data_IF_277593693816
#
_entry.id   IF_277593693816
#
_cell.length_a   1.000
_cell.length_b   1.000
_cell.length_c   1.000
_cell.angle_alpha   90.00
_cell.angle_beta   90.00
_cell.angle_gamma   90.00
#
_symmetry.space_group_name_H-M   'P 1'
#
loop_
_entity.id
_entity.type
_entity.pdbx_description
1 polymer ?
#
# COMPACT_ATOMS: atom_id res chain seq x y z
N UNK A 1 -7.95 42.34 -30.65
CA UNK A 1 -7.43 42.09 -29.15
C UNK A 1 -6.93 40.67 -29.14
N UNK A 2 -5.69 40.38 -29.24
CA UNK A 2 -4.82 39.30 -29.40
C UNK A 2 -4.25 38.72 -28.03
N UNK A 3 -5.45 37.45 -27.55
CA UNK A 3 -4.66 37.36 -26.10
C UNK A 3 -3.67 36.39 -26.55
N UNK A 4 -2.49 37.05 -25.65
CA UNK A 4 -1.26 36.18 -25.64
C UNK A 4 -1.82 35.17 -24.88
N UNK A 5 -0.87 33.73 -25.83
CA UNK A 5 -0.87 32.98 -25.34
C UNK A 5 0.34 32.94 -24.08
N UNK A 6 0.19 32.60 -23.04
CA UNK A 6 0.98 32.17 -21.91
C UNK A 6 2.13 31.16 -22.13
N UNK A 7 3.22 31.44 -22.85
CA UNK A 7 3.92 30.57 -23.06
C UNK A 7 4.11 29.22 -21.85
N UNK A 8 3.46 28.25 -22.36
CA UNK A 8 3.38 27.39 -21.35
C UNK A 8 4.52 26.37 -21.18
N UNK A 9 5.26 26.65 -19.97
CA UNK A 9 6.24 25.94 -19.97
C UNK A 9 6.28 24.25 -20.27
N UNK A 10 7.50 24.27 -20.80
CA UNK A 10 7.93 23.16 -21.75
C UNK A 10 9.15 22.41 -21.20
N UNK A 11 10.21 23.62 -20.33
CA UNK A 11 11.54 22.95 -19.83
C UNK A 11 11.27 22.68 -18.39
N UNK A 12 11.46 22.20 -17.60
CA UNK A 12 11.43 22.01 -15.78
C UNK A 12 13.16 21.37 -15.33
N UNK A 13 13.59 21.98 -14.23
CA UNK A 13 14.23 21.55 -13.34
C UNK A 13 14.30 20.19 -12.91
N UNK A 14 13.03 19.76 -12.59
CA UNK A 14 12.51 18.55 -11.99
C UNK A 14 11.41 18.25 -12.55
N UNK A 15 11.18 17.22 -13.25
CA UNK A 15 9.70 16.14 -13.47
C UNK A 15 9.16 15.30 -12.75
N UNK A 16 8.83 15.05 -12.16
CA UNK A 16 8.11 14.22 -11.39
C UNK A 16 7.56 12.98 -12.14
N UNK A 17 7.30 11.92 -12.08
CA UNK A 17 7.04 10.83 -12.81
C UNK A 17 5.78 10.20 -11.77
N UNK A 18 4.54 9.92 -11.56
CA UNK A 18 3.91 9.98 -10.57
C UNK A 18 3.69 10.94 -9.40
N UNK A 19 2.65 11.19 -9.25
CA UNK A 19 2.47 11.56 -7.84
C UNK A 19 1.42 11.15 -6.55
N UNK A 20 2.19 10.42 -6.47
CA UNK A 20 2.21 8.62 -4.92
C UNK A 20 3.16 9.58 -3.85
N UNK A 21 2.67 8.96 -2.38
CA UNK A 21 3.34 9.80 -1.33
C UNK A 21 4.67 10.48 -1.81
N UNK A 22 5.54 9.66 -2.33
CA UNK A 22 7.14 9.79 -2.00
C UNK A 22 7.44 11.13 -2.89
N UNK A 23 6.80 11.02 -4.27
CA UNK A 23 7.26 11.99 -5.02
C UNK A 23 6.25 13.44 -4.96
N UNK A 24 5.15 13.10 -3.63
CA UNK A 24 4.04 14.27 -3.48
C UNK A 24 5.01 14.76 -2.04
N UNK A 25 5.80 14.12 -1.65
CA UNK A 25 7.01 14.40 -0.56
C UNK A 25 8.30 15.36 -0.83
N UNK A 26 8.67 15.41 -1.96
CA UNK A 26 9.32 15.66 -2.90
C UNK A 26 9.19 17.26 -3.55
N UNK A 27 7.60 17.26 -4.14
CA UNK A 27 6.68 17.96 -4.46
C UNK A 27 6.11 19.25 -3.57
N UNK A 28 6.29 19.05 -2.25
CA UNK A 28 6.13 19.43 -1.08
C UNK A 28 6.95 20.46 -0.38
N UNK A 29 8.59 19.86 -0.70
CA UNK A 29 9.48 20.21 -0.45
C UNK A 29 10.20 21.13 -0.84
N UNK A 30 10.22 20.90 -2.78
CA UNK A 30 10.37 22.11 -3.42
C UNK A 30 9.32 22.76 -3.78
N UNK A 31 8.45 22.92 -3.24
CA UNK A 31 6.98 23.73 -3.63
C UNK A 31 7.55 25.31 -3.02
N UNK A 32 7.43 25.91 -4.17
CA UNK A 32 7.44 27.82 -3.99
C UNK A 32 9.48 28.38 -3.93
N UNK A 33 10.07 27.21 -4.71
CA UNK A 33 11.62 27.13 -4.40
C UNK A 33 12.13 27.38 -6.05
N UNK A 34 11.89 29.45 -6.19
CA UNK A 34 12.08 29.72 -7.59
C UNK A 34 13.18 28.95 -8.25
N UNK A 35 14.42 28.95 -7.67
CA UNK A 35 15.55 28.33 -8.39
C UNK A 35 14.95 26.69 -9.20
N UNK A 36 14.42 25.91 -8.19
CA UNK A 36 13.73 24.78 -8.43
C UNK A 36 12.32 24.83 -9.31
N UNK A 37 12.20 25.10 -11.40
CA UNK A 37 11.01 25.06 -11.50
C UNK A 37 11.01 23.19 -11.51
N UNK A 38 9.33 23.00 -11.27
CA UNK A 38 9.35 21.70 -11.16
C UNK A 38 8.07 21.41 -11.05
N UNK A 39 7.58 20.40 -11.59
CA UNK A 39 5.99 19.73 -12.42
C UNK A 39 6.37 18.17 -11.77
N UNK A 40 5.01 17.66 -11.48
CA UNK A 40 4.73 16.07 -10.86
C UNK A 40 3.53 15.82 -11.60
N UNK A 41 3.87 14.43 -12.62
CA UNK A 41 2.50 14.03 -13.63
C UNK A 41 2.15 12.87 -12.71
N UNK A 42 0.97 12.38 -12.76
CA UNK A 42 -0.11 11.15 -12.78
C UNK A 42 -1.11 11.27 -13.74
N UNK A 43 -1.16 9.78 -14.27
CA UNK A 43 -1.92 9.46 -15.14
C UNK A 43 -3.40 9.65 -14.66
N UNK A 44 -3.44 9.16 -13.26
CA UNK A 44 -4.81 9.36 -12.71
C UNK A 44 -5.45 10.55 -12.71
N UNK A 45 -7.12 10.11 -12.93
CA UNK A 45 -7.77 11.40 -13.11
C UNK A 45 -7.56 12.81 -11.36
N UNK A 46 -7.03 12.02 -10.57
CA UNK A 46 -7.00 12.72 -9.39
C UNK A 46 -6.31 11.95 -8.63
N UNK A 47 -5.95 12.63 -7.05
CA UNK A 47 -5.52 11.51 -6.06
C UNK A 47 -6.10 10.40 -5.59
N UNK A 48 -5.09 9.25 -5.56
CA UNK A 48 -5.51 7.94 -4.97
C UNK A 48 -4.61 7.46 -4.03
N UNK A 49 -5.24 6.87 -3.08
CA UNK A 49 -3.93 6.00 -2.45
C UNK A 49 -4.65 5.00 -1.35
N UNK A 50 -4.30 3.59 -1.75
CA UNK A 50 -5.07 2.40 -1.07
C UNK A 50 -6.80 2.45 -0.90
N UNK A 51 -7.75 3.22 -2.23
CA UNK A 51 -8.60 3.40 -1.62
C UNK A 51 -9.99 2.40 -1.51
N UNK A 52 -9.25 1.47 -2.33
CA UNK A 52 -10.22 -0.12 -2.14
C UNK A 52 -9.49 -1.12 -0.83
N UNK A 53 -8.53 -0.42 0.25
CA UNK A 53 -8.02 -0.81 1.61
C UNK A 53 -8.30 -0.14 2.37
N UNK A 54 -9.82 1.02 2.33
CA UNK A 54 -9.97 1.76 3.43
C UNK A 54 -10.86 1.27 4.60
N UNK A 55 -10.65 -0.29 4.85
CA UNK A 55 -10.96 -0.87 6.01
C UNK A 55 -11.10 -0.04 6.89
N UNK A 56 -12.42 -0.26 7.70
CA UNK A 56 -13.03 0.46 8.83
C UNK A 56 -11.95 -0.18 9.97
N UNK A 57 -11.37 0.94 10.85
CA UNK A 57 -10.35 0.88 11.24
C UNK A 57 -8.66 0.36 11.37
N UNK A 58 -8.62 0.75 9.98
CA UNK A 58 -7.34 0.22 9.87
C UNK A 58 -6.51 1.54 9.91
N UNK A 59 -4.67 1.93 10.27
CA UNK A 59 -4.48 2.44 10.85
C UNK A 59 -3.42 2.91 10.04
N UNK A 60 -2.24 3.37 10.71
CA UNK A 60 -1.01 3.97 9.90
C UNK A 60 0.15 2.60 10.89
N UNK A 61 1.23 2.16 9.92
CA UNK A 61 2.35 1.56 11.61
C UNK A 61 3.22 2.70 11.41
N UNK A 62 3.22 3.98 11.41
CA UNK A 62 3.99 5.28 11.87
C UNK A 62 3.43 6.11 12.18
N UNK A 63 4.60 6.62 12.97
CA UNK A 63 4.75 8.27 13.49
C UNK A 63 3.72 9.48 12.49
N UNK A 64 3.10 9.53 13.13
CA UNK A 64 2.73 11.51 12.46
C UNK A 64 2.83 12.22 11.78
N UNK A 65 4.84 11.95 12.47
CA UNK A 65 5.88 12.98 12.00
C UNK A 65 6.48 12.72 10.83
N UNK A 66 6.42 11.18 10.46
CA UNK A 66 6.53 10.58 9.53
C UNK A 66 5.62 10.96 7.82
N UNK A 67 5.57 12.00 8.60
CA UNK A 67 4.79 12.44 7.17
C UNK A 67 5.41 13.40 5.60
N UNK A 68 4.86 13.99 4.77
CA UNK A 68 5.40 14.82 3.67
C UNK A 68 6.75 15.33 4.10
N UNK A 69 7.04 15.99 4.63
CA UNK A 69 7.81 17.23 5.02
C UNK A 69 8.19 17.44 6.40
N UNK A 70 7.56 17.22 7.49
CA UNK A 70 8.00 17.39 8.85
C UNK A 70 9.50 16.78 9.32
N UNK A 71 9.67 16.01 8.60
CA UNK A 71 11.46 15.27 9.30
C UNK A 71 12.68 15.76 8.74
N UNK A 72 11.91 16.81 7.29
CA UNK A 72 13.30 17.75 6.37
C UNK A 72 12.74 19.21 6.62
N UNK A 73 11.50 18.99 6.67
CA UNK A 73 11.32 20.79 6.72
C UNK A 73 10.13 21.07 7.94
N UNK A 74 9.93 21.07 9.32
CA UNK A 74 8.92 20.97 10.22
C UNK A 74 8.57 22.64 9.76
N UNK A 75 8.98 23.35 9.21
CA UNK A 75 7.91 24.65 9.05
C UNK A 75 7.18 24.91 7.30
N UNK A 76 7.16 23.60 6.95
CA UNK A 76 7.01 23.21 5.30
C UNK A 76 5.27 23.69 5.47
N UNK A 77 4.63 24.42 4.78
CA UNK A 77 2.85 24.38 4.68
C UNK A 77 2.17 23.29 4.24
N UNK A 78 2.87 21.98 3.73
CA UNK A 78 2.37 20.74 3.20
C UNK A 78 2.41 19.71 4.56
N UNK A 79 3.07 20.16 6.11
CA UNK A 79 3.39 19.53 6.95
C UNK A 79 1.47 18.36 7.46
N UNK A 80 1.82 17.66 7.91
CA UNK A 80 0.31 16.67 8.51
C UNK A 80 -0.34 17.75 9.39
N UNK A 81 0.35 18.81 10.23
CA UNK A 81 -0.32 19.21 10.88
C UNK A 81 -0.99 21.01 11.04
N UNK A 82 0.08 21.20 9.29
CA UNK A 82 -0.81 22.09 8.75
C UNK A 82 -1.95 22.05 8.38
N UNK A 83 -2.53 20.15 7.87
CA UNK A 83 -3.13 20.12 6.95
C UNK A 83 -4.74 20.19 8.76
N UNK A 84 -3.82 19.43 9.76
CA UNK A 84 -5.30 19.24 10.31
C UNK A 84 -5.58 20.92 11.12
N UNK A 85 -4.53 22.06 11.13
CA UNK A 85 -5.35 23.57 10.47
C UNK A 85 -5.87 23.97 9.95
N UNK A 86 -5.21 23.87 8.76
CA UNK A 86 -6.64 24.33 7.36
C UNK A 86 -7.93 23.86 7.43
N UNK A 87 -8.18 22.45 8.51
CA UNK A 87 -9.34 21.40 8.31
C UNK A 87 -9.86 22.06 9.49
N UNK A 88 -9.14 22.99 10.88
CA UNK A 88 -10.01 23.20 11.88
C UNK A 88 -9.95 22.26 12.84
N UNK A 89 -9.25 21.24 12.79
CA UNK A 89 -9.08 19.86 13.62
C UNK A 89 -8.02 19.54 14.55
N UNK A 90 -7.24 20.19 14.65
CA UNK A 90 -5.73 20.40 15.49
C UNK A 90 -6.43 19.66 17.20
N UNK A 91 -7.52 20.59 17.85
CA UNK A 91 -8.06 19.76 18.78
C UNK A 91 -8.68 18.93 18.91
N UNK A 92 -9.55 18.94 18.35
CA UNK A 92 -10.40 17.63 17.82
C UNK A 92 -9.27 15.88 17.82
N UNK A 93 -8.22 16.30 16.83
CA UNK A 93 -7.37 15.28 16.95
C UNK A 93 -6.40 15.00 17.61
N UNK A 94 -5.88 15.94 18.50
CA UNK A 94 -5.47 16.10 19.96
C UNK A 94 -6.26 14.89 21.24
N UNK A 95 -7.21 15.74 21.29
CA UNK A 95 -8.02 15.02 22.13
C UNK A 95 -8.31 13.33 21.80
N UNK A 96 -8.86 13.19 20.42
CA UNK A 96 -8.76 11.85 20.22
C UNK A 96 -8.23 10.65 20.58
N UNK A 97 -6.42 11.09 20.73
CA UNK A 97 -5.63 10.32 21.74
C UNK A 97 -5.30 9.21 20.42
N UNK A 98 -5.22 9.29 19.15
CA UNK A 98 -4.90 8.10 18.43
C UNK A 98 -3.43 7.57 18.81
N UNK A 99 -3.30 6.64 18.83
CA UNK A 99 -1.92 5.70 19.47
C UNK A 99 -1.78 5.54 18.07
N UNK A 100 -2.24 5.13 17.07
CA UNK A 100 -1.90 5.29 14.92
C UNK A 100 -2.80 5.82 14.65
N UNK A 101 -2.12 6.70 13.73
CA UNK A 101 -2.81 7.21 13.09
C UNK A 101 -4.26 6.67 11.85
N UNK A 102 -5.58 6.87 11.43
CA UNK A 102 -6.22 6.11 11.13
C UNK A 102 -6.23 6.26 9.50
N UNK A 103 -5.69 5.49 8.81
CA UNK A 103 -5.33 5.64 7.29
C UNK A 103 -6.20 6.60 6.01
N UNK A 104 -7.41 6.39 6.72
CA UNK A 104 -8.53 7.17 5.71
C UNK A 104 -7.88 8.66 5.97
N UNK A 105 -7.56 8.93 7.51
CA UNK A 105 -6.95 10.23 7.54
C UNK A 105 -5.62 11.09 7.11
N UNK A 106 -5.04 10.11 6.99
CA UNK A 106 -3.48 10.43 6.37
C UNK A 106 -3.83 10.28 4.54
N UNK A 107 -4.96 9.48 4.07
CA UNK A 107 -5.35 9.64 2.96
C UNK A 107 -5.56 10.90 2.54
N UNK A 108 -6.86 11.09 3.40
CA UNK A 108 -7.42 12.78 2.90
C UNK A 108 -6.19 13.78 3.16
N UNK A 109 -5.11 13.43 4.13
CA UNK A 109 -4.25 14.48 3.98
C UNK A 109 -2.85 14.59 2.57
N UNK A 110 -3.01 13.46 2.75
CA UNK A 110 -2.01 13.27 1.08
C UNK A 110 -3.12 14.01 0.07
N UNK A 111 -4.21 13.72 -0.09
CA UNK A 111 -4.99 14.70 -1.16
C UNK A 111 -5.34 15.44 -0.68
N UNK A 112 -5.22 16.05 0.54
CA UNK A 112 -5.17 17.64 0.37
C UNK A 112 -3.71 18.31 0.04
N UNK A 113 -2.95 17.82 0.06
CA UNK A 113 -1.42 18.30 -0.10
C UNK A 113 -1.65 18.26 -1.20
N UNK A 114 -1.95 16.98 -2.30
CA UNK A 114 -2.02 17.04 -3.68
C UNK A 114 -2.77 18.18 -4.40
N UNK A 115 -3.70 18.63 -3.84
CA UNK A 115 -4.91 19.18 -4.15
C UNK A 115 -4.18 20.75 -4.19
N UNK A 116 -3.43 21.22 -3.21
CA UNK A 116 -3.01 22.72 -2.74
C UNK A 116 -1.78 23.06 -3.37
N UNK A 117 -0.88 21.65 -4.06
CA UNK A 117 0.45 21.96 -4.82
C UNK A 117 0.18 21.82 -6.52
N UNK A 118 0.02 23.14 -6.70
CA UNK A 118 -0.15 23.89 -7.87
C UNK A 118 0.74 22.62 -9.28
N UNK A 119 1.86 22.41 -8.63
CA UNK A 119 2.95 21.87 -9.60
C UNK A 119 2.57 20.17 -9.72
N UNK A 120 1.16 19.88 -8.91
CA UNK A 120 1.45 18.44 -9.26
C UNK A 120 -0.10 18.27 -10.06
N UNK A 121 0.00 17.34 -11.40
CA UNK A 121 -0.91 17.52 -12.09
C UNK A 121 -1.38 16.08 -12.64
N UNK A 122 -2.66 16.22 -12.34
CA UNK A 122 -3.28 14.60 -12.76
C UNK A 122 -4.00 14.80 -14.18
N UNK A 123 -4.41 13.60 -14.73
CA UNK A 123 -4.78 13.31 -15.68
C UNK A 123 -3.94 13.41 -17.30
N UNK A 124 -2.66 13.62 -16.53
CA UNK A 124 -1.44 13.48 -17.79
C UNK A 124 -0.53 12.33 -17.42
N UNK A 125 -0.28 11.41 -18.82
CA UNK A 125 0.41 10.16 -18.32
C UNK A 125 1.95 10.20 -18.94
N UNK A 126 2.74 10.33 -18.64
CA UNK A 126 4.00 9.75 -19.41
C UNK A 126 4.04 8.58 -19.95
N UNK A 127 4.31 8.89 -21.42
CA UNK A 127 4.17 7.57 -22.06
C UNK A 127 5.67 6.86 -22.69
N UNK A 128 6.93 8.01 -22.96
CA UNK A 128 8.39 7.49 -22.77
C UNK A 128 8.51 8.93 -22.50
N UNK A 129 10.36 8.31 -22.04
CA UNK A 129 11.31 9.18 -21.57
C UNK A 129 12.34 8.64 -22.12
N UNK A 130 13.34 9.68 -22.89
CA UNK A 130 14.44 9.67 -23.68
C UNK A 130 15.30 11.06 -22.99
N UNK A 131 16.82 10.23 -23.11
CA UNK A 131 17.84 11.07 -22.58
C UNK A 131 18.79 11.64 -23.56
N UNK A 132 19.11 13.35 -23.95
CA UNK A 132 20.08 13.61 -25.32
C UNK A 132 20.50 15.29 -24.41
N UNK A 133 21.55 14.92 -23.47
CA UNK A 133 21.73 16.04 -22.67
C UNK A 133 20.66 16.72 -21.69
N UNK A 134 19.44 16.42 -21.90
CA UNK A 134 18.39 16.42 -20.88
C UNK A 134 17.24 15.56 -21.22
N UNK A 135 16.90 15.38 -20.52
CA UNK A 135 15.60 14.32 -20.47
C UNK A 135 14.59 14.69 -21.08
N UNK A 136 14.18 14.00 -22.28
CA UNK A 136 12.94 13.74 -23.09
C UNK A 136 11.68 13.63 -22.79
N UNK A 137 10.76 13.86 -22.05
CA UNK A 137 8.85 13.32 -22.31
C UNK A 137 8.04 13.69 -23.05
N UNK A 138 7.27 12.26 -23.39
CA UNK A 138 6.62 12.60 -24.57
C UNK A 138 5.28 12.26 -23.38
N UNK A 139 3.99 12.88 -23.23
CA UNK A 139 2.85 12.48 -22.50
C UNK A 139 1.61 12.13 -23.38
N UNK A 140 0.63 11.82 -22.75
CA UNK A 140 -0.72 11.79 -23.50
C UNK A 140 -1.29 13.63 -23.65
N UNK A 141 -0.49 14.84 -23.56
CA UNK A 141 -0.90 15.66 -23.89
C UNK A 141 -0.05 16.83 -24.48
N UNK A 142 1.85 16.28 -24.08
CA UNK A 142 2.62 17.23 -24.62
C UNK A 142 4.00 16.51 -24.62
N UNK A 143 4.61 17.37 -25.22
CA UNK A 143 5.92 16.90 -25.47
C UNK A 143 7.00 18.16 -24.13
N UNK A 144 7.84 17.44 -22.98
CA UNK A 144 8.39 18.17 -22.20
C UNK A 144 9.86 18.12 -21.94
N UNK A 145 10.22 18.84 -21.84
CA UNK A 145 12.03 18.73 -20.83
C UNK A 145 12.44 18.94 -19.15
N UNK A 146 13.69 17.97 -18.86
CA UNK A 146 13.76 18.09 -17.89
C UNK A 146 15.24 18.01 -17.24
N UNK A 147 15.99 18.67 -16.65
CA UNK A 147 17.37 18.77 -16.39
C UNK A 147 17.56 17.33 -15.68
N UNK A 148 16.40 16.93 -14.46
CA UNK A 148 16.24 15.70 -13.57
C UNK A 148 14.84 15.42 -13.91
N UNK A 149 15.46 13.86 -13.37
CA UNK A 149 13.31 13.25 -13.19
C UNK A 149 13.73 12.56 -11.81
N UNK A 150 12.10 12.66 -11.13
CA UNK A 150 12.05 11.75 -9.74
C UNK A 150 11.02 10.54 -10.09
N UNK A 151 11.13 9.01 -10.30
CA UNK A 151 10.58 8.29 -11.08
C UNK A 151 9.72 7.67 -9.25
N UNK A 152 8.66 8.09 -9.21
CA UNK A 152 7.42 7.55 -8.11
C UNK A 152 6.48 7.26 -8.87
N UNK A 153 6.70 5.92 -9.16
CA UNK A 153 5.09 4.92 -10.19
C UNK A 153 4.69 3.94 -9.02
N UNK A 154 5.22 4.18 -7.88
CA UNK A 154 5.12 3.03 -6.93
C UNK A 154 4.82 1.68 -7.26
N UNK A 155 4.23 0.67 -6.51
CA UNK A 155 4.52 -0.48 -7.14
C UNK A 155 3.13 -1.32 -7.31
N UNK A 156 3.03 -2.24 -8.01
CA UNK A 156 1.67 -3.30 -8.61
C UNK A 156 1.13 -4.19 -7.68
N UNK A 157 0.39 -4.42 -7.18
CA UNK A 157 -0.67 -5.76 -6.57
C UNK A 157 0.52 -7.32 -7.21
N UNK A 158 0.88 -7.86 -6.61
CA UNK A 158 1.42 -9.36 -6.86
C UNK A 158 0.52 -10.38 -6.66
N UNK A 159 0.35 -11.48 -7.53
CA UNK A 159 -0.39 -12.50 -7.57
C UNK A 159 0.35 -13.64 -8.28
N UNK A 160 0.81 -15.06 -7.90
CA UNK A 160 1.27 -16.11 -8.38
C UNK A 160 0.68 -15.84 -9.74
N UNK A 161 1.61 -16.31 -11.15
CA UNK A 161 0.99 -16.84 -12.29
C UNK A 161 0.32 -17.44 -12.64
N UNK A 162 0.08 -18.86 -11.53
CA UNK A 162 -1.11 -19.55 -11.64
C UNK A 162 -2.84 -19.32 -11.55
N UNK A 163 -2.82 -18.00 -10.45
CA UNK A 163 -3.71 -17.84 -10.10
C UNK A 163 -4.49 -16.46 -10.88
N UNK A 164 -3.32 -15.80 -11.72
CA UNK A 164 -3.44 -14.25 -12.44
C UNK A 164 -4.46 -14.44 -13.28
N UNK A 165 -4.52 -15.41 -14.53
CA UNK A 165 -5.92 -15.73 -15.64
C UNK A 165 -6.80 -15.69 -14.96
N UNK A 166 -7.31 -16.13 -13.54
CA UNK A 166 -8.61 -16.38 -12.90
C UNK A 166 -8.79 -15.60 -11.79
N UNK A 167 -8.42 -13.98 -11.70
CA UNK A 167 -8.94 -12.81 -11.28
C UNK A 167 -10.15 -12.02 -11.33
N UNK A 168 -11.25 -11.98 -10.52
CA UNK A 168 -12.50 -11.77 -11.06
C UNK A 168 -13.18 -10.79 -9.93
N UNK A 169 -14.27 -11.42 -9.98
CA UNK A 169 -15.08 -10.86 -8.41
C UNK A 169 -14.93 -11.91 -7.28
N UNK A 170 -14.89 -12.85 -7.55
CA UNK A 170 -14.44 -13.90 -6.20
C UNK A 170 -12.85 -14.50 -6.31
N UNK A 171 -12.35 -14.22 -7.27
CA UNK A 171 -10.66 -13.99 -6.75
C UNK A 171 -10.31 -13.07 -7.04
N UNK A 172 -9.32 -12.28 -6.11
CA UNK A 172 -8.96 -11.12 -6.69
C UNK A 172 -7.67 -10.84 -5.21
N UNK A 173 -7.01 -9.90 -5.96
CA UNK A 173 -6.24 -8.83 -4.72
C UNK A 173 -6.53 -8.43 -4.07
N UNK A 174 -6.06 -8.24 -2.60
CA UNK A 174 -6.40 -7.32 -1.53
C UNK A 174 -6.57 -6.23 -2.19
N UNK A 175 -5.82 -5.58 -2.97
CA UNK A 175 -5.92 -4.04 -3.43
C UNK A 175 -7.16 -3.49 -3.82
N UNK A 176 -7.98 -4.88 -4.05
CA UNK A 176 -9.42 -4.37 -4.80
C UNK A 176 -10.87 -5.03 -3.43
N UNK A 177 -10.07 -5.04 -1.94
CA UNK A 177 -11.18 -5.37 -1.33
C UNK A 177 -12.56 -4.99 -1.26
N UNK A 178 -12.68 -3.42 -1.26
CA UNK A 178 -13.61 -2.82 -0.87
C UNK A 178 -14.69 -2.56 -2.01
N UNK A 179 -13.77 -2.94 -3.46
CA UNK A 179 -14.77 -2.70 -4.71
C UNK A 179 -15.98 -4.19 -4.91
N UNK A 180 -14.60 -5.16 -4.33
CA UNK A 180 -15.27 -6.85 -4.44
C UNK A 180 -15.82 -7.33 -3.65
N UNK A 181 -15.94 -6.58 -2.19
CA UNK A 181 -16.88 -7.33 -0.93
C UNK A 181 -18.32 -7.41 -1.44
N UNK A 182 -18.54 -7.63 -2.85
CA UNK A 182 -20.21 -7.86 -2.24
C UNK A 182 -20.14 -9.27 -0.95
N UNK A 183 -21.67 -9.25 -0.44
CA UNK A 183 -21.95 -10.05 0.17
C UNK A 183 -20.92 -11.49 0.66
N UNK A 184 -20.75 -11.50 1.81
CA UNK A 184 -19.42 -12.39 2.33
C UNK A 184 -20.40 -13.39 2.85
N UNK A 185 -21.72 -13.24 3.20
CA UNK A 185 -22.87 -13.90 3.72
C UNK A 185 -22.83 -15.87 3.07
N UNK A 186 -22.57 -16.43 4.08
CA UNK A 186 -23.02 -18.16 3.90
C UNK A 186 -22.12 -18.27 2.83
N UNK A 187 -20.72 -17.28 2.86
CA UNK A 187 -19.47 -17.71 2.00
C UNK A 187 -18.60 -18.21 2.75
N UNK A 188 -17.53 -19.75 2.11
CA UNK A 188 -16.18 -19.75 2.96
C UNK A 188 -14.73 -19.13 2.19
N UNK A 189 -14.67 -18.27 3.06
CA UNK A 189 -13.13 -16.82 2.12
C UNK A 189 -12.23 -17.74 2.81
N UNK A 190 -11.64 -17.38 1.73
CA UNK A 190 -10.14 -18.26 1.86
C UNK A 190 -9.09 -16.94 1.68
N UNK A 191 -8.45 -16.19 2.95
CA UNK A 191 -6.93 -15.05 2.93
C UNK A 191 -5.82 -15.96 2.58
N UNK A 192 -5.12 -15.54 1.39
CA UNK A 192 -3.73 -15.77 1.44
C UNK A 192 -2.60 -15.19 1.36
N UNK A 193 -1.60 -14.86 2.63
CA UNK A 193 -0.49 -14.14 2.82
C UNK A 193 -0.53 -14.11 4.18
N UNK A 194 0.32 -13.86 4.95
CA UNK A 194 0.47 -13.37 6.93
C UNK A 194 0.73 -12.02 7.10
N UNK A 195 0.37 -10.76 6.25
CA UNK A 195 1.24 -9.86 6.15
C UNK A 195 -0.16 -8.68 6.89
N UNK A 196 -0.06 -7.60 7.41
CA UNK A 196 -0.57 -6.59 7.55
C UNK A 196 -2.23 -6.40 6.71
N UNK A 197 -2.23 -6.71 5.58
CA UNK A 197 -3.21 -6.43 4.22
C UNK A 197 -4.66 -7.74 4.76
N UNK A 198 -3.74 -8.95 4.75
CA UNK A 198 -4.41 -10.30 5.24
C UNK A 198 -4.97 -10.10 6.74
N UNK A 199 -4.39 -9.42 7.47
CA UNK A 199 -4.83 -9.65 8.83
C UNK A 199 -5.94 -8.08 8.98
N UNK A 200 -5.81 -7.26 8.36
CA UNK A 200 -7.33 -6.54 8.34
C UNK A 200 -8.21 -6.99 7.44
N UNK A 201 -8.17 -8.06 6.25
CA UNK A 201 -9.45 -8.45 5.80
C UNK A 201 -9.71 -9.61 6.84
N UNK A 202 -9.04 -10.07 7.65
CA UNK A 202 -9.22 -11.59 8.20
C UNK A 202 -10.29 -10.84 9.47
N UNK A 203 -9.67 -9.36 10.44
CA UNK A 203 -10.02 -9.01 11.47
C UNK A 203 -12.08 -8.54 11.06
N UNK A 204 -11.92 -7.83 9.82
CA UNK A 204 -13.03 -7.02 9.12
C UNK A 204 -13.73 -8.27 8.43
N UNK A 205 -13.56 -9.41 8.09
CA UNK A 205 -14.53 -10.66 8.28
C UNK A 205 -14.95 -11.22 9.85
N UNK A 206 -14.32 -11.12 10.66
CA UNK A 206 -13.83 -11.62 11.76
C UNK A 206 -15.30 -10.89 12.62
N UNK A 207 -15.11 -9.13 12.32
CA UNK A 207 -16.19 -8.07 13.02
C UNK A 207 -17.70 -8.04 11.72
N UNK A 208 -17.88 -8.57 10.84
CA UNK A 208 -18.86 -8.63 10.32
C UNK A 208 -19.98 -9.06 11.50
N UNK A 209 -20.99 -8.52 11.18
CA UNK A 209 -22.42 -8.75 12.03
C UNK A 209 -22.89 -10.10 11.96
N UNK A 210 -23.63 -10.61 12.37
CA UNK A 210 -23.92 -12.14 12.68
C UNK A 210 -25.53 -11.86 11.66
N UNK A 211 -25.05 -13.31 10.94
CA UNK A 211 -26.50 -13.04 9.44
C UNK A 211 -25.70 -12.52 8.17
N UNK A 212 -24.70 -11.52 8.49
CA UNK A 212 -24.32 -11.52 7.22
C UNK A 212 -22.33 -11.60 7.04
N UNK A 213 -22.26 -12.03 8.16
CA UNK A 213 -21.15 -12.83 8.45
C UNK A 213 -20.76 -14.26 7.43
N UNK A 214 -19.10 -14.54 6.83
CA UNK A 214 -19.22 -16.16 6.15
C UNK A 214 -19.17 -17.37 6.83
N UNK A 215 -19.80 -17.74 6.82
CA UNK A 215 -19.84 -19.79 7.24
C UNK A 215 -18.38 -19.77 7.56
N UNK A 216 -17.07 -19.48 6.62
CA UNK A 216 -16.04 -20.24 6.71
C UNK A 216 -14.89 -18.96 6.47
N UNK A 217 -14.04 -18.81 7.14
CA UNK A 217 -12.94 -17.84 6.71
C UNK A 217 -11.28 -18.71 7.23
N UNK A 218 -10.63 -19.10 6.30
CA UNK A 218 -9.50 -19.60 6.04
C UNK A 218 -8.04 -18.79 5.89
N UNK A 219 -7.56 -18.72 6.91
CA UNK A 219 -6.10 -17.56 6.72
C UNK A 219 -5.11 -18.50 6.47
N UNK A 220 -4.27 -18.40 5.30
CA UNK A 220 -3.10 -19.06 4.61
C UNK A 220 -1.84 -18.16 4.84
N UNK A 221 -0.70 -18.82 5.46
CA UNK A 221 0.66 -18.56 5.36
C UNK A 221 1.70 -19.13 4.98
N UNK A 222 3.00 -18.79 4.35
CA UNK A 222 3.98 -19.08 4.17
C UNK A 222 5.15 -19.29 5.43
N UNK A 223 4.45 -18.02 6.30
CA UNK A 223 5.18 -18.17 7.64
C UNK A 223 5.01 -18.96 8.63
N UNK A 224 5.78 -18.99 9.64
CA UNK A 224 5.95 -20.65 10.86
C UNK A 224 4.77 -20.08 11.37
N UNK A 225 3.98 -18.39 12.08
CA UNK A 225 3.64 -17.98 12.37
C UNK A 225 2.91 -16.21 11.34
N UNK A 226 2.26 -15.88 12.67
CA UNK A 226 1.53 -14.51 12.02
C UNK A 226 2.16 -13.84 12.96
N UNK A 227 3.73 -12.92 12.51
CA UNK A 227 4.09 -12.36 13.10
C UNK A 227 4.11 -10.60 12.97
N UNK A 228 4.43 -10.24 14.30
CA UNK A 228 4.45 -8.59 14.26
C UNK A 228 5.31 -7.91 13.40
N UNK A 229 4.79 -6.74 13.42
CA UNK A 229 6.03 -5.77 12.66
C UNK A 229 7.04 -5.42 14.12
N UNK A 230 8.40 -5.33 13.77
CA UNK A 230 9.55 -5.25 14.69
C UNK A 230 9.55 -3.52 14.81
N UNK A 231 8.87 -2.68 15.16
CA UNK A 231 8.57 -1.59 15.41
C UNK A 231 9.26 -0.70 16.62
N UNK A 232 10.18 -2.05 17.21
CA UNK A 232 11.24 -1.76 18.15
C UNK A 232 11.79 -0.25 18.23
N UNK A 233 12.32 0.31 19.48
CA UNK A 233 13.14 1.43 19.39
C UNK A 233 14.06 2.07 18.70
N UNK A 234 15.06 0.91 18.68
CA UNK A 234 16.36 0.39 17.77
C UNK A 234 16.55 0.04 16.35
N UNK A 235 15.15 -0.74 16.33
CA UNK A 235 14.81 -1.27 14.59
C UNK A 235 14.85 -0.13 14.09
N UNK A 236 13.99 0.97 14.65
CA UNK A 236 13.56 1.99 14.09
C UNK A 236 15.02 2.60 13.27
N UNK A 237 16.13 2.69 14.01
CA UNK A 237 17.49 3.08 13.31
C UNK A 237 17.32 2.73 12.52
N UNK A 238 16.68 1.88 11.72
CA UNK A 238 17.28 1.54 10.43
C UNK A 238 16.64 2.58 9.16
N UNK A 239 15.64 3.31 9.46
CA UNK A 239 14.88 4.37 8.88
C UNK A 239 15.22 5.76 8.99
N UNK A 240 16.56 5.48 10.12
CA UNK A 240 17.61 6.84 9.78
C UNK A 240 18.23 7.21 8.16
N UNK A 241 18.55 8.55 7.94
CA UNK A 241 19.10 8.48 6.51
C UNK A 241 20.70 8.40 6.61
N UNK A 242 21.04 8.05 7.95
CA UNK A 242 22.69 7.64 8.85
C UNK A 242 22.68 6.20 8.19
N UNK A 243 22.04 5.50 8.81
CA UNK A 243 21.56 3.99 8.10
C UNK A 243 21.47 3.57 6.71
N UNK A 244 21.28 4.98 6.22
CA UNK A 244 21.02 4.19 4.56
C UNK A 244 22.32 4.44 3.91
N UNK A 245 23.19 5.63 4.59
CA UNK A 245 24.16 5.83 3.73
C UNK A 245 25.40 4.89 4.52
N UNK A 246 24.83 4.22 5.15
CA UNK A 246 25.99 2.97 5.91
C UNK A 246 25.84 1.68 4.56
N UNK A 247 24.33 1.40 4.37
CA UNK A 247 23.42 0.17 4.40
C UNK A 247 24.15 0.11 2.48
N UNK A 248 23.85 1.37 2.19
CA UNK A 248 24.27 2.11 0.39
C UNK A 248 25.95 1.22 0.36
N UNK A 249 26.55 1.68 0.91
CA UNK A 249 28.45 1.25 0.98
C UNK A 249 28.47 -0.48 1.50
N UNK A 250 27.57 -0.86 2.04
CA UNK A 250 27.29 -2.26 1.99
C UNK A 250 27.61 -3.43 0.64
N UNK A 251 28.11 -4.12 0.55
CA UNK A 251 28.28 -5.09 -0.98
C UNK A 251 27.05 -5.51 -1.17
N UNK A 252 26.69 -6.22 -2.34
CA UNK A 252 25.20 -6.42 -2.33
C UNK A 252 24.57 -7.41 -1.83
N UNK A 253 25.34 -8.79 -1.63
CA UNK A 253 25.52 -9.85 -0.65
C UNK A 253 24.88 -9.36 0.78
N UNK A 254 25.79 -8.26 1.15
CA UNK A 254 25.35 -8.14 2.39
C UNK A 254 23.94 -7.41 2.53
N UNK A 255 23.70 -6.28 1.64
CA UNK A 255 22.57 -5.59 2.05
C UNK A 255 21.40 -6.71 1.39
N UNK A 256 21.58 -7.45 0.56
CA UNK A 256 20.57 -9.01 0.20
C UNK A 256 20.41 -9.64 1.52
N UNK A 257 21.43 -10.11 2.61
CA UNK A 257 21.28 -10.52 3.76
C UNK A 257 20.52 -9.82 4.52
N UNK A 258 20.94 -9.06 4.96
CA UNK A 258 20.27 -7.61 6.01
C UNK A 258 19.17 -7.39 5.72
N UNK A 259 18.36 -7.56 4.52
CA UNK A 259 16.75 -7.32 3.84
C UNK A 259 16.42 -8.57 4.64
N UNK A 260 16.53 -9.25 4.36
CA UNK A 260 15.78 -11.22 4.85
C UNK A 260 16.29 -11.00 6.30
N UNK A 261 17.26 -10.87 6.55
CA UNK A 261 17.20 -10.85 8.45
C UNK A 261 16.23 -9.57 8.80
N UNK A 262 16.14 -8.72 8.40
CA UNK A 262 15.25 -7.40 9.02
C UNK A 262 13.79 -7.33 8.18
N UNK A 263 13.14 -8.68 7.39
CA UNK A 263 12.16 -8.60 7.26
C UNK A 263 10.48 -8.11 7.63
N UNK A 264 10.46 -8.36 9.25
CA UNK A 264 9.81 -7.78 9.69
C UNK A 264 9.24 -6.65 10.09
N UNK A 265 10.87 -5.78 9.81
CA UNK A 265 10.91 -4.24 10.03
C UNK A 265 9.95 -3.72 9.60
N UNK A 266 9.00 -4.19 8.34
CA UNK A 266 8.61 -3.24 6.83
C UNK A 266 6.94 -4.91 6.66
N UNK A 267 7.08 -5.81 6.64
CA UNK A 267 6.57 -6.95 6.45
C UNK A 267 5.83 -7.72 7.68
N UNK A 268 5.43 -7.12 8.92
CA UNK A 268 4.78 -7.43 9.80
C UNK A 268 3.82 -6.96 9.91
N UNK A 269 2.51 -7.83 10.75
CA UNK A 269 1.67 -7.24 11.16
C UNK A 269 1.59 -5.97 12.42
N UNK A 270 0.90 -5.13 12.69
CA UNK A 270 0.82 -4.28 13.89
C UNK A 270 0.13 -4.76 14.83
N UNK A 271 1.02 -4.94 16.35
CA UNK A 271 0.59 -5.93 17.00
C UNK A 271 -0.79 -5.39 17.78
N UNK A 272 -1.38 -4.29 17.65
CA UNK A 272 -2.54 -3.69 18.05
C UNK A 272 -3.37 -4.46 17.57
N UNK A 273 -3.46 -4.84 15.86
CA UNK A 273 -4.50 -5.78 14.87
C UNK A 273 -4.81 -7.23 15.36
N UNK A 274 -2.57 -7.86 15.80
CA UNK A 274 -3.23 -8.94 16.36
C UNK A 274 -3.44 -9.51 17.60
N UNK A 275 -3.60 -8.45 18.27
CA UNK A 275 -4.19 -8.44 19.85
C UNK A 275 -6.15 -8.38 19.41
N UNK A 276 -6.50 -7.57 18.72
CA UNK A 276 -7.69 -7.35 18.28
C UNK A 276 -8.27 -8.57 17.56
N UNK A 277 -7.26 -9.09 16.68
CA UNK A 277 -8.01 -10.41 16.29
C UNK A 277 -8.25 -11.82 17.43
N UNK A 278 -6.81 -11.43 17.85
CA UNK A 278 -6.89 -12.73 19.32
C UNK A 278 -8.18 -12.47 19.88
N UNK A 279 -8.11 -11.46 20.74
CA UNK A 279 -9.52 -10.83 21.21
C UNK A 279 -10.64 -11.12 20.91
N UNK A 280 -11.02 -11.14 19.47
CA UNK A 280 -12.72 -11.47 18.59
C UNK A 280 -12.26 -13.28 18.29
N UNK A 281 -11.03 -13.57 18.24
CA UNK A 281 -11.33 -15.20 18.16
C UNK A 281 -11.57 -15.45 19.51
N UNK A 282 -10.56 -15.38 20.78
CA UNK A 282 -11.49 -15.77 22.06
C UNK A 282 -13.09 -15.52 22.12
N UNK A 283 -13.43 -14.32 21.81
CA UNK A 283 -14.88 -14.13 22.04
C UNK A 283 -15.62 -15.39 21.27
N UNK A 284 -15.59 -15.28 19.82
CA UNK A 284 -16.41 -16.23 19.13
C UNK A 284 -16.19 -18.01 19.85
N UNK A 285 -14.83 -17.78 20.29
CA UNK A 285 -14.62 -19.99 20.78
C UNK A 285 -15.62 -19.94 22.27
N UNK A 286 -15.28 -18.99 23.14
CA UNK A 286 -15.48 -19.15 23.95
C UNK A 286 -16.22 -17.94 25.21
N UNK A 287 -16.57 -16.91 24.72
CA UNK A 287 -17.37 -16.01 25.36
C UNK A 287 -19.35 -15.94 25.00
N UNK A 288 -19.07 -15.85 23.54
CA UNK A 288 -20.48 -16.13 22.31
C UNK A 288 -19.93 -17.22 21.40
N UNK A 289 -20.18 -18.31 21.52
CA UNK A 289 -20.09 -19.02 20.25
C UNK A 289 -20.55 -19.41 19.19
N UNK A 290 -19.85 -18.27 17.86
CA UNK A 290 -20.30 -18.51 17.01
C UNK A 290 -20.31 -19.59 15.85
N UNK A 291 -20.89 -19.75 14.88
CA UNK A 291 -21.39 -20.49 14.15
C UNK A 291 -20.23 -20.67 12.83
N UNK A 292 -19.46 -20.05 13.23
CA UNK A 292 -17.97 -19.42 12.16
C UNK A 292 -16.75 -21.01 11.90
N UNK A 293 -16.22 -21.44 10.80
CA UNK A 293 -15.56 -22.69 10.86
C UNK A 293 -14.50 -21.96 10.04
N UNK A 294 -13.48 -21.44 11.55
CA UNK A 294 -12.15 -20.64 11.44
C UNK A 294 -10.85 -21.71 11.32
N UNK A 295 -10.12 -21.33 10.30
CA UNK A 295 -8.34 -22.36 10.16
C UNK A 295 -7.50 -21.43 10.06
N UNK A 296 -6.47 -21.40 11.18
CA UNK A 296 -5.24 -20.30 10.72
C UNK A 296 -4.18 -21.58 10.32
N UNK A 297 -3.61 -21.35 9.17
CA UNK A 297 -2.84 -22.29 8.52
C UNK A 297 -1.85 -22.02 8.14
N UNK A 298 -0.72 -21.54 9.58
CA UNK A 298 0.71 -20.99 8.92
C UNK A 298 1.39 -22.33 8.00
N UNK A 299 2.80 -22.17 8.31
CA UNK A 299 3.93 -22.89 7.13
C UNK A 299 2.96 -23.19 5.90
N UNK A 300 1.83 -22.94 5.64
CA UNK A 300 1.32 -23.29 4.16
C UNK A 300 1.95 -22.51 2.88
N UNK A 301 2.08 -23.20 1.34
CA UNK A 301 2.57 -22.65 0.58
C UNK A 301 1.54 -23.00 -0.13
N UNK A 302 0.65 -21.88 -0.96
CA UNK A 302 0.00 -22.08 -2.31
C UNK A 302 0.53 -22.74 -3.15
N UNK A 303 -0.03 -23.57 -3.93
CA UNK A 303 0.79 -23.81 -4.82
C UNK A 303 -0.42 -23.93 -6.11
N UNK A 304 -1.68 -24.03 -6.27
CA UNK A 304 -2.55 -23.74 -7.28
C UNK A 304 -4.00 -23.18 -6.78
N UNK A 305 -4.26 -22.88 -7.63
CA UNK A 305 -6.33 -22.85 -8.02
C UNK A 305 -6.89 -23.19 -8.97
N UNK A 306 -8.09 -23.67 -8.58
CA UNK A 306 -8.84 -24.02 -9.82
C UNK A 306 -10.08 -23.93 -9.46
N UNK A 307 -10.70 -23.47 -10.81
CA UNK A 307 -12.31 -23.73 -10.60
C UNK A 307 -12.37 -25.45 -9.99
N UNK A 308 -13.58 -25.07 -9.06
CA UNK A 308 -14.30 -26.35 -8.82
C UNK A 308 -15.48 -26.75 -9.44
N UNK A 309 -15.69 -27.71 -8.90
CA UNK A 309 -17.47 -27.77 -8.97
C UNK A 309 -18.34 -26.42 -8.70
N UNK A 310 -19.52 -26.49 -8.52
CA UNK A 310 -20.43 -25.85 -8.11
C UNK A 310 -19.71 -23.67 -7.93
N UNK A 311 -18.89 -23.66 -9.36
CA UNK A 311 -18.33 -22.25 -9.36
C UNK A 311 -17.81 -21.96 -8.31
N UNK A 312 -16.99 -22.96 -7.29
CA UNK A 312 -16.32 -22.32 -6.27
C UNK A 312 -14.75 -22.69 -6.36
N UNK A 313 -13.66 -22.63 -5.81
CA UNK A 313 -12.33 -22.70 -5.78
C UNK A 313 -11.48 -23.11 -5.04
N UNK A 314 -10.46 -24.76 -5.51
CA UNK A 314 -9.86 -25.60 -4.96
C UNK A 314 -9.06 -24.53 -4.66
N UNK A 315 -8.25 -24.64 -3.57
CA UNK A 315 -6.89 -24.13 -3.22
C UNK A 315 -6.08 -24.98 -2.85
N UNK A 316 -5.30 -25.28 -3.87
CA UNK A 316 -4.11 -26.66 -3.52
C UNK A 316 -2.69 -26.04 -2.46
N UNK A 317 -2.31 -26.59 -1.45
CA UNK A 317 -1.18 -26.17 -0.95
C UNK A 317 -0.38 -27.13 -0.51
N UNK A 318 1.19 -26.34 0.29
CA UNK A 318 1.71 -27.51 0.14
C UNK A 318 1.90 -27.13 1.88
N UNK A 319 2.44 -27.96 3.16
CA UNK A 319 2.83 -28.08 4.06
C UNK A 319 4.44 -28.09 4.45
N UNK A 320 5.10 -26.76 4.52
CA UNK A 320 6.45 -26.62 4.45
C UNK A 320 7.36 -27.62 5.11
N UNK A 321 6.90 -27.89 6.03
CA UNK A 321 7.13 -29.03 7.31
C UNK A 321 7.31 -30.49 6.92
N UNK A 322 6.23 -30.80 6.70
CA UNK A 322 6.04 -32.33 5.98
C UNK A 322 5.90 -32.58 4.67
N UNK A 323 5.56 -31.60 4.07
CA UNK A 323 5.40 -31.42 2.32
C UNK A 323 4.39 -32.49 2.14
N UNK A 324 3.50 -32.41 2.82
CA UNK A 324 1.93 -33.03 2.61
C UNK A 324 1.45 -31.46 2.08
N UNK A 325 0.19 -32.56 0.74
CA UNK A 325 -0.46 -31.93 -0.64
C UNK A 325 -1.99 -31.62 0.68
N UNK A 326 -2.23 -30.23 1.05
CA UNK A 326 -3.37 -30.15 1.57
C UNK A 326 -4.59 -29.57 0.18
N UNK A 327 -5.70 -29.44 0.21
CA UNK A 327 -6.86 -28.69 -0.54
C UNK A 327 -7.72 -27.92 -0.15
N UNK A 328 -8.49 -27.03 -0.08
CA UNK A 328 -9.70 -26.38 0.87
C UNK A 328 -10.10 -25.59 -0.87
N UNK A 329 -12.02 -26.07 -0.93
CA UNK A 329 -12.38 -25.53 -1.40
C UNK A 329 -13.23 -23.99 -0.72
N UNK A 330 -13.44 -22.88 -1.52
CA UNK A 330 -13.81 -22.48 -1.18
C UNK A 330 -14.53 -20.95 -2.44
N UNK A 331 -15.77 -20.49 -2.04
CA UNK A 331 -16.41 -19.20 -2.97
C UNK A 331 -15.76 -17.87 -3.18
N UNK A 332 -14.81 -17.54 -2.43
CA UNK A 332 -14.06 -16.55 -2.38
C UNK A 332 -12.37 -16.34 -1.82
N UNK A 333 -11.39 -15.94 -2.96
CA UNK A 333 -9.70 -15.96 -2.63
C UNK A 333 -9.64 -14.74 -2.96
N UNK A 334 -9.07 -14.58 -1.83
CA UNK A 334 -8.68 -12.92 -1.46
C UNK A 334 -7.03 -12.84 -1.24
N UNK A 335 -6.17 -12.47 -2.41
CA UNK A 335 -4.60 -12.42 -2.11
C UNK A 335 -4.11 -11.11 -1.57
N UNK A 336 -3.36 -11.43 -0.66
CA UNK A 336 -2.92 -10.85 0.50
C UNK A 336 -1.28 -11.22 0.08
N UNK A 337 -0.88 -11.05 -1.14
CA UNK A 337 0.57 -11.49 -1.04
C UNK A 337 1.52 -10.58 -1.31
N UNK A 338 0.73 -9.13 -1.02
CA UNK A 338 2.06 -7.91 -1.32
C UNK A 338 1.81 -7.19 -2.99
N UNK A 339 2.93 -6.70 -3.26
CA UNK A 339 3.21 -5.74 -4.03
C UNK A 339 4.53 -6.21 -4.61
N UNK A 340 5.05 -5.75 -6.08
CA UNK A 340 6.21 -5.64 -6.28
C UNK A 340 6.32 -4.62 -7.46
N UNK A 341 7.44 -4.42 -7.94
CA UNK A 341 8.06 -2.82 -8.43
C UNK A 341 7.10 -2.98 -9.58
N UNK A 342 6.29 -1.61 -9.92
CA UNK A 342 6.21 -1.20 -11.26
C UNK A 342 7.28 -1.14 -12.59
N UNK A 343 6.42 -1.92 -13.52
CA UNK A 343 7.35 -1.81 -14.59
C UNK A 343 7.36 -0.74 -15.44
N UNK A 344 8.54 -0.08 -15.91
CA UNK A 344 9.01 0.92 -16.62
C UNK A 344 9.03 1.25 -17.90
N UNK A 345 8.03 0.69 -18.44
CA UNK A 345 8.28 0.23 -20.13
C UNK A 345 8.33 1.81 -20.53
N UNK A 346 8.01 2.77 -20.07
CA UNK A 346 8.39 4.65 -20.54
C UNK A 346 9.71 4.85 -20.51
N UNK A 347 10.46 3.77 -20.07
CA UNK A 347 12.13 3.73 -19.70
C UNK A 347 12.81 3.25 -21.49
N UNK A 348 12.38 2.81 -21.91
CA UNK A 348 12.49 1.98 -23.24
C UNK A 348 13.78 2.47 -23.77
N UNK A 349 14.26 3.73 -23.51
CA UNK A 349 15.45 4.32 -24.83
C UNK A 349 16.48 4.73 -23.25
N UNK A 350 16.38 4.37 -22.08
CA UNK A 350 17.47 4.45 -20.83
C UNK A 350 18.10 3.27 -20.94
#
# INVERSE_FOLDING_TARGET
MTGSRKDVQSHFKLLGVGAGPANLSLASLVYGKQEMSNIFLDGKSSFSWHDDQMIDGATLQVSLFKDLSTLTDPTNKFTFLAYLHDKGRIYHFINAQFDEIPRREFRNYLAWAAEKNENVVFGEKVLNVDFDNVFKIVTNKRELTADNIAIGVGTQPWVPEFASAHLGQTQFHVSKYMQRNSSVAGKQVTIIGGGQSGAEVFLDLLSTPDGERPVGIHWISRRRNFFPIDDSTFTNDFYMPCYSDYFNKLPLHLRQQTNRENILTSDGISESTLRQIYQKLYSLNFITPGQIDIALQTSRSVSNVKLGGNNTWRVEYCHLDSADMESKEADIVVWATGYTATEKHFLGGL
#
